data_IF_479189845244
#
_entry.id   IF_479189845244
#
_cell.length_a   1.000
_cell.length_b   1.000
_cell.length_c   1.000
_cell.angle_alpha   90.00
_cell.angle_beta   90.00
_cell.angle_gamma   90.00
#
_symmetry.space_group_name_H-M   'P 1'
#
loop_
_entity.id
_entity.type
_entity.pdbx_description
1 polymer ?
#
# COMPACT_ATOMS: atom_id res chain seq x y z
N UNK A 1 -3.53 -19.17 -19.15
CA UNK A 1 -1.93 -18.17 -18.84
C UNK A 1 -2.89 -17.05 -18.07
N UNK A 2 -3.11 -16.99 -16.27
CA UNK A 2 -3.96 -16.13 -15.71
C UNK A 2 -3.37 -15.25 -15.00
N UNK A 3 -3.05 -14.03 -15.98
CA UNK A 3 -2.61 -12.41 -15.71
C UNK A 3 -3.34 -12.15 -14.91
N UNK A 4 -3.03 -12.52 -13.18
CA UNK A 4 -3.83 -12.06 -11.97
C UNK A 4 -3.46 -10.16 -12.09
N UNK A 5 -4.15 -9.35 -12.62
CA UNK A 5 -3.65 -8.26 -12.93
C UNK A 5 -3.34 -7.76 -11.12
N UNK A 6 -1.81 -7.38 -11.65
CA UNK A 6 -1.38 -7.16 -10.30
C UNK A 6 -1.59 -5.53 -10.14
N UNK A 7 -2.05 -4.90 -9.19
CA UNK A 7 -2.07 -3.65 -8.85
C UNK A 7 -0.27 -3.05 -8.31
N UNK A 8 -0.22 -2.27 -9.28
CA UNK A 8 1.14 -1.52 -8.52
C UNK A 8 1.20 -0.47 -8.08
N UNK A 9 1.91 0.14 -7.55
CA UNK A 9 2.62 1.23 -6.27
C UNK A 9 1.70 2.45 -7.29
N UNK A 10 2.21 3.06 -8.55
CA UNK A 10 1.74 3.87 -9.68
C UNK A 10 0.28 3.78 -9.61
N UNK A 11 -0.39 2.92 -9.38
CA UNK A 11 -1.97 3.45 -9.81
C UNK A 11 -2.66 2.99 -8.45
N UNK A 12 -2.27 2.57 -7.14
CA UNK A 12 -2.70 2.92 -5.91
C UNK A 12 -3.45 4.62 -5.86
N UNK A 13 -4.47 4.41 -5.42
CA UNK A 13 -4.84 5.98 -4.99
C UNK A 13 -4.72 6.66 -3.69
N UNK A 14 -4.29 7.70 -3.45
CA UNK A 14 -3.43 8.73 -2.40
C UNK A 14 -4.65 7.89 -1.03
N UNK A 15 -3.78 7.72 -0.02
CA UNK A 15 -3.88 7.40 1.13
C UNK A 15 -4.82 6.65 1.75
N UNK A 16 -4.13 5.17 0.47
CA UNK A 16 -4.73 3.86 0.22
C UNK A 16 -3.33 3.18 1.05
N UNK A 17 -3.96 2.16 2.30
CA UNK A 17 -2.74 1.28 2.91
C UNK A 17 -2.67 0.46 1.65
N UNK A 18 -1.63 -0.42 1.56
CA UNK A 18 -1.36 -1.28 1.38
C UNK A 18 -0.37 -2.29 0.99
N UNK A 19 -0.03 -3.49 1.11
CA UNK A 19 1.15 -4.41 1.83
C UNK A 19 2.22 -4.29 -0.27
N UNK A 20 3.00 -4.51 0.20
CA UNK A 20 4.27 -4.67 -1.24
C UNK A 20 4.30 -6.78 -1.41
N UNK A 21 3.99 -6.58 -2.51
CA UNK A 21 3.41 -8.62 -2.53
C UNK A 21 4.74 -8.71 -3.46
N UNK A 22 5.20 -7.55 -4.32
CA UNK A 22 6.23 -8.11 -4.92
C UNK A 22 7.12 -7.18 -5.73
N UNK A 23 8.39 -6.90 -5.77
CA UNK A 23 9.09 -5.63 -6.88
C UNK A 23 9.38 -6.71 -8.51
N UNK A 24 9.06 -5.67 -9.46
CA UNK A 24 9.12 -6.31 -10.50
C UNK A 24 10.01 -5.31 -11.64
N UNK A 25 11.67 -5.70 -11.38
CA UNK A 25 12.30 -4.65 -12.85
C UNK A 25 12.10 -4.53 -13.89
N UNK A 26 12.08 -3.49 -14.59
CA UNK A 26 11.96 -3.66 -16.28
C UNK A 26 13.02 -4.00 -16.58
N UNK A 27 13.02 -4.98 -18.00
CA UNK A 27 14.01 -5.17 -18.64
C UNK A 27 15.42 -4.78 -18.70
N UNK A 28 15.37 -3.26 -18.73
CA UNK A 28 15.94 -2.23 -19.57
C UNK A 28 16.50 -1.51 -18.18
N UNK A 29 15.48 -1.67 -16.61
CA UNK A 29 16.80 -1.27 -15.41
C UNK A 29 16.71 -2.49 -14.46
N UNK A 30 17.32 -3.94 -14.32
CA UNK A 30 17.21 -4.74 -13.38
C UNK A 30 17.63 -4.27 -12.34
N UNK A 31 18.57 -3.11 -11.98
CA UNK A 31 19.36 -2.57 -11.12
C UNK A 31 18.48 -1.98 -9.55
N UNK A 32 16.93 -1.57 -10.42
CA UNK A 32 16.07 -0.74 -9.71
C UNK A 32 15.54 -2.25 -8.67
N UNK A 33 15.38 -3.40 -8.50
CA UNK A 33 15.24 -4.05 -7.85
C UNK A 33 15.85 -4.03 -6.54
N UNK A 34 17.41 -4.20 -7.15
CA UNK A 34 17.88 -4.28 -5.34
C UNK A 34 18.34 -2.82 -4.92
N UNK A 35 18.30 -1.46 -5.66
CA UNK A 35 18.59 -0.40 -4.94
C UNK A 35 17.12 -0.42 -3.95
N UNK A 36 15.77 -0.43 -4.90
CA UNK A 36 14.46 -0.41 -4.17
C UNK A 36 14.35 -1.58 -2.88
N UNK A 37 14.86 -2.51 -3.06
CA UNK A 37 15.07 -3.58 -1.79
C UNK A 37 16.15 -2.22 -0.61
N UNK A 38 17.15 -2.00 -1.17
CA UNK A 38 18.17 -1.46 0.18
C UNK A 38 17.54 -0.30 0.49
N UNK A 39 16.52 0.32 -0.11
CA UNK A 39 15.91 1.98 0.56
C UNK A 39 15.01 1.30 1.45
N UNK A 40 14.49 0.37 1.32
CA UNK A 40 13.21 -0.21 2.17
C UNK A 40 12.04 -0.87 2.08
N UNK A 41 11.92 -1.50 0.38
CA UNK A 41 10.75 -1.95 -0.51
C UNK A 41 10.75 -3.33 -0.08
N UNK A 42 10.28 -3.90 0.97
CA UNK A 42 10.51 -5.49 1.16
C UNK A 42 9.13 -6.02 0.87
N UNK A 43 9.24 -6.96 0.60
CA UNK A 43 7.36 -8.02 0.28
C UNK A 43 7.21 -7.87 1.80
N UNK A 44 6.27 -7.62 1.99
CA UNK A 44 5.32 -8.13 3.00
C UNK A 44 5.30 -6.78 4.30
N UNK A 45 6.17 -5.35 3.82
CA UNK A 45 5.76 -4.00 4.08
C UNK A 45 4.82 -3.44 3.71
N UNK A 46 4.14 -2.60 4.36
CA UNK A 46 3.12 -1.75 4.84
C UNK A 46 3.68 -0.44 3.43
N UNK A 47 3.12 -0.09 2.69
CA UNK A 47 3.59 1.16 1.76
C UNK A 47 2.02 2.02 1.83
N UNK A 48 1.94 3.00 1.79
CA UNK A 48 0.81 3.82 1.59
C UNK A 48 1.23 5.25 0.07
N UNK A 49 0.57 5.67 -0.41
CA UNK A 49 0.71 6.91 -1.35
C UNK A 49 0.28 7.92 -0.65
N UNK A 50 1.04 8.83 -0.28
CA UNK A 50 0.34 10.17 0.11
C UNK A 50 0.63 11.11 -0.36
N UNK A 51 0.73 11.60 -1.71
CA UNK A 51 0.42 12.52 -2.94
C UNK A 51 1.61 12.12 -4.19
N UNK A 52 0.87 12.79 -4.88
CA UNK A 52 1.53 12.86 -6.53
C UNK A 52 2.10 14.67 -6.60
N UNK A 53 3.38 14.35 -6.87
CA UNK A 53 3.61 15.41 -6.95
C UNK A 53 3.56 15.77 -8.97
N UNK A 54 2.86 16.93 -9.22
CA UNK A 54 2.58 17.61 -10.39
C UNK A 54 4.29 17.80 -10.53
N UNK A 55 4.48 18.50 -9.84
CA UNK A 55 6.36 18.95 -10.18
C UNK A 55 7.06 17.87 -9.95
N UNK A 56 8.05 17.88 -10.77
CA UNK A 56 8.68 16.49 -10.89
C UNK A 56 8.45 15.25 -11.86
N UNK A 57 8.19 15.64 -12.75
CA UNK A 57 7.17 14.39 -14.03
C UNK A 57 6.26 13.13 -13.21
N UNK A 58 5.46 13.73 -12.21
CA UNK A 58 4.32 12.99 -11.80
C UNK A 58 5.12 12.22 -10.79
N UNK A 59 6.38 12.34 -9.73
CA UNK A 59 6.63 11.93 -8.81
C UNK A 59 5.30 11.37 -7.39
N UNK A 60 5.54 9.86 -7.43
CA UNK A 60 4.63 9.36 -6.26
C UNK A 60 5.33 9.26 -5.04
N UNK A 61 4.41 9.85 -3.82
CA UNK A 61 5.38 10.28 -2.33
C UNK A 61 4.83 8.94 -1.65
N UNK A 62 5.62 8.55 -1.27
CA UNK A 62 4.86 7.20 -1.33
C UNK A 62 5.27 7.16 1.04
N UNK A 63 5.06 6.39 1.80
CA UNK A 63 5.25 6.01 2.99
C UNK A 63 5.54 4.60 3.19
N UNK A 64 6.88 3.79 3.33
CA UNK A 64 6.98 2.65 3.57
C UNK A 64 7.32 2.54 5.00
N UNK A 65 6.66 1.77 5.57
CA UNK A 65 6.83 1.72 7.24
C UNK A 65 6.93 3.13 7.96
N UNK A 66 7.80 3.64 8.88
CA UNK A 66 7.70 5.18 9.04
C UNK A 66 8.86 6.07 7.86
N UNK A 67 9.23 5.59 6.79
CA UNK A 67 10.28 6.10 5.96
C UNK A 67 9.37 6.52 4.95
N UNK A 68 9.34 8.13 4.53
CA UNK A 68 8.63 8.61 3.45
C UNK A 68 9.82 8.88 2.18
N UNK A 69 9.71 8.50 1.04
CA UNK A 69 10.52 8.30 -0.70
C UNK A 69 9.03 9.23 -1.40
N UNK A 70 9.85 9.58 -2.25
CA UNK A 70 9.85 9.96 -3.93
C UNK A 70 9.70 9.15 -4.85
N UNK A 71 9.19 8.33 -4.97
CA UNK A 71 9.77 7.86 -6.34
C UNK A 71 9.23 8.69 -7.93
N UNK A 72 9.98 7.92 -8.89
CA UNK A 72 9.42 7.88 -10.13
C UNK A 72 7.96 7.16 -10.27
N UNK A 73 7.10 7.77 -11.56
CA UNK A 73 6.20 6.66 -12.11
C UNK A 73 6.47 5.09 -12.19
N UNK A 74 7.69 5.36 -13.23
CA UNK A 74 8.35 4.25 -13.74
C UNK A 74 8.97 3.05 -12.08
N UNK A 75 9.40 3.57 -11.01
CA UNK A 75 10.37 3.02 -9.95
C UNK A 75 8.67 2.12 -9.33
N UNK A 76 7.78 3.36 -9.12
CA UNK A 76 6.45 3.29 -8.13
C UNK A 76 5.69 2.17 -9.06
N UNK A 77 5.87 1.69 -10.83
CA UNK A 77 5.15 1.04 -11.66
C UNK A 77 6.10 -0.53 -11.17
N UNK A 78 7.24 -0.65 -10.66
CA UNK A 78 7.69 -1.82 -10.36
C UNK A 78 7.67 -2.23 -8.85
N UNK A 79 6.97 -1.89 -8.25
CA UNK A 79 5.97 -2.42 -6.81
C UNK A 79 4.98 -2.82 -7.15
N UNK A 80 4.60 -3.94 -6.84
CA UNK A 80 3.04 -4.75 -7.29
C UNK A 80 2.87 -4.76 -5.43
N UNK A 81 1.54 -4.27 -5.36
CA UNK A 81 0.62 -4.43 -3.84
C UNK A 81 -0.30 -4.74 -4.15
N UNK A 82 -0.85 -5.18 -2.44
CA UNK A 82 -2.01 -5.30 -2.47
C UNK A 82 -3.36 -4.31 -1.14
N UNK A 83 -3.98 -4.24 -1.48
CA UNK A 83 -4.65 -3.13 -0.80
C UNK A 83 -5.41 -3.63 0.79
N UNK A 84 -4.78 -3.16 1.96
CA UNK A 84 -5.38 -3.49 3.21
C UNK A 84 -6.77 -2.82 3.57
N UNK A 85 -8.26 -4.33 3.54
CA UNK A 85 -8.99 -3.95 4.07
C UNK A 85 -8.90 -3.93 5.54
N UNK A 86 -8.80 -2.70 5.99
CA UNK A 86 -8.90 -2.69 7.93
C UNK A 86 -10.07 -2.99 7.75
N UNK A 87 -10.48 -4.10 7.66
CA UNK A 87 -11.62 -4.59 8.84
C UNK A 87 -11.86 -3.75 10.31
N UNK A 88 -12.40 -2.70 9.92
CA UNK A 88 -12.97 -1.96 11.26
C UNK A 88 -13.61 -2.78 12.31
N UNK A 89 -13.34 -3.66 13.34
CA UNK A 89 -14.91 -3.91 13.78
C UNK A 89 -15.50 -3.58 14.28
N UNK A 90 -16.58 -3.61 13.83
CA UNK A 90 -17.35 -2.83 14.15
C UNK A 90 -18.36 -3.41 15.57
N UNK A 91 -18.09 -2.62 16.51
CA UNK A 91 -18.00 -2.25 17.97
C UNK A 91 -19.71 -2.64 18.26
N UNK A 92 -19.74 -4.21 18.41
CA UNK A 92 -21.36 -4.69 18.56
C UNK A 92 -21.52 -4.29 20.12
N UNK A 93 -22.35 -3.64 19.78
CA UNK A 93 -23.07 -3.17 21.09
C UNK A 93 -24.43 -4.22 21.17
N UNK A 94 -24.12 -5.21 21.82
CA UNK A 94 -24.96 -6.19 22.14
C UNK A 94 -25.08 -6.68 23.73
N UNK A 95 -26.06 -6.16 24.52
CA UNK A 95 -26.47 -6.99 25.27
C UNK A 95 -26.54 -5.91 27.15
N UNK A 96 -27.47 -5.23 27.03
CA UNK A 96 -28.38 -4.61 28.36
C UNK A 96 -29.50 -5.20 28.52
N UNK A 97 -30.20 -6.13 28.38
CA UNK A 97 -31.28 -7.01 29.02
C UNK A 97 -30.97 -7.66 29.99
N UNK A 98 -31.47 -6.81 31.15
CA UNK A 98 -31.65 -7.98 32.08
C UNK A 98 -32.53 -6.95 33.40
N UNK A 99 -33.42 -6.89 33.96
CA UNK A 99 -34.61 -7.16 35.35
C UNK A 99 -35.01 -5.65 35.39
N UNK A 100 -36.05 -5.45 35.12
CA UNK A 100 -36.92 -4.68 36.20
C UNK A 100 -38.57 -4.80 36.08
N UNK A 101 -38.57 -6.43 36.81
CA UNK A 101 -39.77 -6.80 37.30
C UNK A 101 -40.08 -5.85 38.93
N UNK A 102 -40.37 -4.96 39.08
CA UNK A 102 -41.13 -4.98 40.30
C UNK A 102 -42.87 -5.26 40.57
N UNK A 103 -42.79 -6.28 41.17
CA UNK A 103 -44.63 -6.16 41.56
C UNK A 103 -44.65 -5.38 42.89
#
# INVERSE_FOLDING_TARGET
>A
MNSTASLNLNQVAIARDCVITQLVAPADAPDWLPWLTEIGFIVGEHVSVKRRSILRKGAVVVRVGQSTFALHPEEAACVLVQPVFNHYPEHNSINATTSGVHA
#
